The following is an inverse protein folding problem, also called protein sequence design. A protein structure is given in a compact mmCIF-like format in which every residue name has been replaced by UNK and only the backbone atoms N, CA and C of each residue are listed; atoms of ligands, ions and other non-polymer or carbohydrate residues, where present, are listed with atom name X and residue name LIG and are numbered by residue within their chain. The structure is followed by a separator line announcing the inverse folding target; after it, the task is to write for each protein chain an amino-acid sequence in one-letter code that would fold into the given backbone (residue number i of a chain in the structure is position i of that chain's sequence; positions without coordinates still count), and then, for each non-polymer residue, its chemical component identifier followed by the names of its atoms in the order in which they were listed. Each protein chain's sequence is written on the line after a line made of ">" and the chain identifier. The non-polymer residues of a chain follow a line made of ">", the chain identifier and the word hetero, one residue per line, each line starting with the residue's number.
data_IF_226770496899
#
_entry.id   IF_226770496899
#
_cell.length_a   1.000
_cell.length_b   1.000
_cell.length_c   1.000
_cell.angle_alpha   90.00
_cell.angle_beta   90.00
_cell.angle_gamma   90.00
#
_symmetry.space_group_name_H-M   'P 1'
#
loop_
_entity.id
_entity.type
_entity.pdbx_description
1 polymer ?
#
# COMPACT_ATOMS: atom_id res chain seq x y z
N UNK A 1 -6.79 32.74 -21.77
CA UNK A 1 -7.54 31.16 -21.28
C UNK A 1 -8.22 30.89 -19.85
N UNK A 2 -9.36 31.15 -19.78
CA UNK A 2 -10.08 30.56 -18.51
C UNK A 2 -10.29 29.29 -18.08
N UNK A 3 -10.67 29.34 -17.12
CA UNK A 3 -11.13 27.93 -16.43
C UNK A 3 -12.49 27.83 -16.68
N UNK A 4 -13.62 28.76 -17.39
CA UNK A 4 -14.56 28.54 -17.54
C UNK A 4 -14.80 29.59 -18.46
N UNK A 5 -16.08 29.31 -19.36
CA UNK A 5 -16.96 29.83 -19.65
C UNK A 5 -17.88 30.37 -19.59
N UNK A 6 -18.58 31.42 -20.09
CA UNK A 6 -20.13 32.13 -19.75
C UNK A 6 -20.74 31.64 -20.98
N UNK A 7 -21.56 31.05 -21.18
CA UNK A 7 -22.62 30.77 -22.07
C UNK A 7 -23.89 31.26 -22.25
N UNK A 8 -24.36 32.72 -22.82
CA UNK A 8 -25.37 33.07 -22.63
C UNK A 8 -26.33 32.52 -23.95
N UNK A 9 -27.78 31.70 -23.25
CA UNK A 9 -28.44 31.85 -24.33
C UNK A 9 -29.23 32.95 -24.51
N UNK A 10 -30.20 32.25 -25.49
CA UNK A 10 -31.56 33.64 -26.43
C UNK A 10 -32.44 34.12 -24.98
N UNK A 11 -32.36 33.65 -24.13
CA UNK A 11 -33.47 33.36 -22.82
C UNK A 11 -32.90 34.23 -21.70
N UNK A 12 -31.33 34.89 -21.79
CA UNK A 12 -30.53 35.52 -20.81
C UNK A 12 -30.35 35.03 -19.19
N UNK A 13 -30.42 33.57 -19.53
CA UNK A 13 -29.52 32.92 -18.69
C UNK A 13 -28.05 32.05 -18.77
N UNK A 14 -27.67 32.88 -17.77
CA UNK A 14 -25.98 32.38 -17.86
C UNK A 14 -25.85 31.14 -17.62
N UNK A 15 -25.30 30.08 -18.38
CA UNK A 15 -24.72 28.93 -17.99
C UNK A 15 -22.90 29.17 -17.85
N UNK A 16 -22.36 28.55 -16.74
CA UNK A 16 -20.72 28.81 -16.98
C UNK A 16 -20.23 27.01 -17.12
N UNK A 17 -19.88 27.24 -18.17
CA UNK A 17 -19.20 25.64 -18.40
C UNK A 17 -17.82 25.46 -18.30
N UNK A 18 -17.08 24.47 -17.51
CA UNK A 18 -15.60 24.10 -17.52
C UNK A 18 -15.40 24.17 -18.61
N UNK A 19 -13.89 24.98 -19.15
CA UNK A 19 -13.02 24.80 -20.45
C UNK A 19 -12.42 23.20 -20.60
N UNK A 20 -12.25 22.75 -22.19
CA UNK A 20 -11.75 21.49 -22.08
C UNK A 20 -10.07 21.56 -21.49
N UNK A 21 -9.05 22.36 -21.45
CA UNK A 21 -7.89 22.49 -21.09
C UNK A 21 -8.15 22.25 -19.08
N UNK A 22 -9.35 23.12 -18.61
CA UNK A 22 -9.48 23.33 -17.33
C UNK A 22 -10.15 21.60 -16.50
N UNK A 23 -10.71 20.90 -17.71
CA UNK A 23 -11.77 19.86 -17.14
C UNK A 23 -10.64 18.70 -17.29
N UNK A 24 -9.72 18.60 -18.52
CA UNK A 24 -8.14 18.02 -18.59
C UNK A 24 -7.30 18.15 -17.34
N UNK A 25 -7.39 19.35 -16.75
CA UNK A 25 -6.32 19.62 -15.52
C UNK A 25 -6.88 18.73 -14.10
N UNK A 26 -8.35 18.90 -14.74
CA UNK A 26 -9.57 18.74 -13.43
C UNK A 26 -9.16 17.36 -12.93
N UNK A 27 -9.75 16.52 -14.15
CA UNK A 27 -9.57 15.19 -14.15
C UNK A 27 -8.19 14.51 -13.93
N UNK A 28 -6.91 15.27 -14.16
CA UNK A 28 -5.86 14.89 -13.66
C UNK A 28 -5.58 15.26 -12.29
N UNK A 29 -6.12 16.09 -11.36
CA UNK A 29 -5.97 16.48 -10.30
C UNK A 29 -6.93 15.23 -9.47
N UNK A 30 -7.69 15.02 -10.01
CA UNK A 30 -8.56 13.93 -9.32
C UNK A 30 -8.26 12.95 -9.36
N UNK A 31 -7.42 12.10 -10.28
CA UNK A 31 -7.04 11.17 -10.56
C UNK A 31 -5.59 11.39 -9.51
N UNK A 32 -5.17 12.43 -9.60
CA UNK A 32 -3.85 12.55 -8.16
C UNK A 32 -4.77 12.20 -6.90
N UNK A 33 -5.59 13.05 -6.65
CA UNK A 33 -6.18 13.00 -5.49
C UNK A 33 -6.90 11.18 -4.89
N UNK A 34 -7.17 11.07 -5.62
CA UNK A 34 -8.28 9.95 -5.48
C UNK A 34 -7.10 8.56 -5.37
N UNK A 35 -5.80 8.53 -6.14
CA UNK A 35 -5.18 7.85 -6.10
C UNK A 35 -5.62 6.35 -6.79
N UNK A 36 -6.60 6.85 -7.95
CA UNK A 36 -7.32 5.63 -8.40
C UNK A 36 -6.47 5.02 -8.57
N UNK A 37 -6.97 3.01 -8.24
CA UNK A 37 -6.43 1.86 -8.86
C UNK A 37 -6.75 1.24 -9.69
N UNK A 38 -6.08 1.73 -11.04
CA UNK A 38 -6.06 1.22 -12.72
C UNK A 38 -6.51 -0.10 -12.45
N UNK A 39 -7.59 -0.84 -13.34
CA UNK A 39 -7.58 -1.75 -13.66
C UNK A 39 -6.56 -2.77 -14.54
N UNK A 40 -5.43 -3.05 -13.82
CA UNK A 40 -4.04 -3.95 -14.53
C UNK A 40 -4.44 -4.89 -15.33
N UNK A 41 -5.42 -5.58 -14.95
CA UNK A 41 -6.14 -7.11 -16.17
C UNK A 41 -6.69 -6.18 -17.06
N UNK A 42 -7.25 -4.98 -17.02
CA UNK A 42 -7.68 -4.48 -18.34
C UNK A 42 -7.25 -4.33 -19.66
N UNK A 43 -6.07 -3.59 -18.85
CA UNK A 43 -4.83 -3.18 -20.19
C UNK A 43 -4.52 -4.89 -20.37
N UNK A 44 -4.02 -5.61 -20.06
CA UNK A 44 -3.30 -7.23 -20.54
C UNK A 44 -4.70 -7.93 -21.33
N UNK A 45 -5.73 -7.34 -21.11
CA UNK A 45 -7.10 -8.18 -22.12
C UNK A 45 -7.16 -7.22 -22.95
N UNK A 46 -6.82 -6.37 -23.00
CA UNK A 46 -7.21 -5.09 -24.31
C UNK A 46 -5.80 -4.95 -25.17
N UNK A 47 -4.58 -5.45 -24.94
CA UNK A 47 -3.19 -5.70 -25.45
C UNK A 47 -3.58 -7.29 -26.32
N UNK A 48 -3.98 -8.09 -25.92
CA UNK A 48 -4.73 -9.17 -26.28
C UNK A 48 -5.54 -9.24 -27.48
N UNK A 49 -7.08 -8.42 -27.03
CA UNK A 49 -7.95 -8.42 -27.87
C UNK A 49 -7.69 -7.05 -29.17
N UNK A 50 -6.67 -6.26 -28.74
CA UNK A 50 -6.43 -5.46 -30.30
C UNK A 50 -5.35 -6.49 -30.92
N UNK A 51 -4.51 -7.26 -30.46
CA UNK A 51 -3.79 -8.07 -31.16
C UNK A 51 -4.06 -9.18 -31.95
N UNK A 52 -5.03 -9.76 -31.20
CA UNK A 52 -5.93 -11.28 -31.73
C UNK A 52 -7.82 -11.02 -32.23
N UNK A 53 -7.95 -9.96 -32.00
CA UNK A 53 -9.32 -10.06 -32.52
C UNK A 53 -8.88 -9.96 -34.45
N UNK A 54 -10.28 -10.57 -35.11
CA UNK A 54 -10.51 -10.59 -36.81
C UNK A 54 -10.05 -9.07 -37.24
N UNK A 55 -10.89 -8.13 -36.57
CA UNK A 55 -10.56 -6.70 -37.31
C UNK A 55 -8.84 -6.73 -36.86
N UNK A 56 -8.29 -6.98 -36.37
CA UNK A 56 -6.74 -6.85 -36.04
C UNK A 56 -5.84 -7.52 -37.62
N UNK A 57 -6.27 -7.79 -38.17
CA UNK A 57 -5.77 -9.05 -39.35
C UNK A 57 -5.85 -7.95 -40.43
N UNK A 58 -7.03 -7.36 -40.54
CA UNK A 58 -7.86 -6.03 -41.64
C UNK A 58 -7.16 -4.72 -41.18
N UNK A 59 -6.54 -4.42 -40.06
CA UNK A 59 -5.64 -3.19 -39.74
C UNK A 59 -5.33 -3.28 -38.57
N UNK A 60 -3.80 -4.17 -39.26
CA UNK A 60 -2.60 -4.73 -38.11
C UNK A 60 -1.95 -3.14 -37.72
N UNK A 61 -2.05 -1.88 -38.44
CA UNK A 61 -1.64 -0.78 -38.09
C UNK A 61 -1.99 -0.22 -36.77
N UNK A 62 -3.03 0.20 -36.78
CA UNK A 62 -3.93 0.58 -35.53
C UNK A 62 -4.23 -0.43 -34.39
N UNK A 63 -4.16 -1.67 -34.56
CA UNK A 63 -3.82 -2.85 -33.52
C UNK A 63 -2.97 -3.16 -33.19
N UNK A 64 -1.56 -2.79 -33.86
CA UNK A 64 -0.03 -2.79 -33.23
C UNK A 64 -0.05 -0.96 -32.17
N UNK A 65 -0.81 -0.08 -32.55
CA UNK A 65 -0.67 1.25 -32.10
C UNK A 65 -1.27 1.18 -30.70
N UNK A 66 -2.75 -0.09 -31.04
CA UNK A 66 -3.54 -0.01 -29.97
C UNK A 66 -2.72 -0.80 -28.79
N UNK A 67 -2.58 -1.63 -28.79
CA UNK A 67 -1.73 -2.78 -28.61
C UNK A 67 -0.24 -2.13 -27.47
N UNK A 68 0.36 -1.41 -28.11
CA UNK A 68 1.72 -0.47 -27.92
C UNK A 68 1.17 0.44 -26.58
N UNK A 69 0.28 1.57 -27.09
CA UNK A 69 -0.86 1.99 -25.97
C UNK A 69 -0.88 1.14 -24.67
N UNK A 70 -1.98 0.24 -24.83
CA UNK A 70 -2.24 -0.49 -24.01
C UNK A 70 -1.21 -0.90 -22.96
N UNK A 71 0.02 -1.23 -23.18
CA UNK A 71 0.72 -2.30 -22.79
C UNK A 71 2.01 -1.16 -22.04
N UNK A 72 1.66 0.20 -22.80
CA UNK A 72 2.40 1.67 -22.06
C UNK A 72 1.35 1.79 -20.59
N UNK A 73 0.56 2.07 -21.20
CA UNK A 73 -0.88 2.18 -19.90
C UNK A 73 -0.35 0.70 -18.59
N UNK A 74 -0.45 -0.28 -19.10
CA UNK A 74 -0.22 -0.83 -17.94
C UNK A 74 1.66 -0.98 -17.30
N UNK A 75 2.46 -0.88 -18.09
CA UNK A 75 3.70 -0.36 -17.31
C UNK A 75 3.24 0.81 -16.42
N UNK A 76 3.50 1.75 -16.63
CA UNK A 76 2.96 3.38 -16.18
C UNK A 76 1.97 2.89 -15.16
N UNK A 77 0.74 1.91 -14.80
CA UNK A 77 0.19 2.03 -13.92
C UNK A 77 1.30 0.64 -12.87
N UNK A 78 1.74 0.20 -13.42
CA UNK A 78 2.67 -0.55 -12.04
C UNK A 78 3.86 -0.12 -11.64
N UNK A 79 4.41 1.18 -12.09
CA UNK A 79 5.39 2.08 -11.86
C UNK A 79 4.85 2.69 -10.71
N UNK A 80 3.36 3.51 -11.20
CA UNK A 80 2.64 4.25 -9.96
C UNK A 80 2.18 3.44 -8.70
N UNK A 81 1.95 1.78 -9.41
CA UNK A 81 1.95 1.47 -7.97
C UNK A 81 2.99 0.94 -6.71
N UNK A 82 3.92 0.84 -7.80
CA UNK A 82 5.49 0.75 -6.82
C UNK A 82 5.47 2.13 -6.22
N UNK A 83 5.80 3.00 -6.86
CA UNK A 83 5.94 4.54 -6.19
C UNK A 83 4.97 4.90 -5.31
N UNK A 84 3.49 4.44 -5.51
CA UNK A 84 2.46 4.26 -4.20
C UNK A 84 3.37 3.63 -2.92
N UNK A 85 3.72 2.89 -3.06
CA UNK A 85 3.99 1.82 -1.85
C UNK A 85 5.60 2.60 -1.62
N UNK A 86 6.41 3.07 -1.81
CA UNK A 86 7.49 3.98 -1.43
C UNK A 86 6.73 4.82 -0.75
N UNK A 87 6.27 5.46 -1.15
CA UNK A 87 5.09 6.88 -0.36
C UNK A 87 5.19 6.75 0.73
N UNK A 88 4.08 5.35 0.76
CA UNK A 88 3.72 4.49 1.49
C UNK A 88 4.67 4.30 3.17
N UNK A 89 5.58 3.97 2.26
CA UNK A 89 7.18 3.84 3.29
C UNK A 89 7.42 4.45 4.58
N UNK A 90 7.54 5.62 3.26
CA UNK A 90 8.27 7.04 3.91
C UNK A 90 7.22 7.32 4.80
N UNK A 91 5.78 7.40 4.68
CA UNK A 91 4.69 7.89 5.45
C UNK A 91 4.28 6.77 6.97
N UNK A 92 4.95 5.86 6.50
CA UNK A 92 4.76 4.62 7.58
C UNK A 92 5.80 5.15 8.78
N UNK A 93 7.28 5.62 8.37
CA UNK A 93 8.03 5.69 9.27
C UNK A 93 7.96 7.16 9.76
N UNK A 94 7.28 7.62 9.33
CA UNK A 94 7.06 9.14 10.06
C UNK A 94 6.49 9.42 10.89
N UNK A 95 4.92 8.48 11.23
CA UNK A 95 3.96 8.69 12.11
C UNK A 95 4.77 8.60 13.58
N UNK A 96 4.39 9.65 14.52
CA UNK A 96 4.76 9.56 15.56
C UNK A 96 3.18 9.09 17.02
N UNK A 97 2.66 8.40 16.17
CA UNK A 97 1.14 7.79 17.11
C UNK A 97 1.10 6.62 16.20
N UNK A 98 1.10 5.12 17.67
CA UNK A 98 0.53 3.98 17.10
C UNK A 98 -0.86 3.97 15.92
N UNK A 99 -1.39 4.73 16.84
CA UNK A 99 -2.75 4.77 16.25
C UNK A 99 -2.69 5.51 14.80
N UNK A 100 -2.29 6.41 14.67
CA UNK A 100 -2.01 7.08 13.19
C UNK A 100 -1.20 6.08 12.32
N UNK A 101 -0.47 5.25 12.41
CA UNK A 101 0.11 4.26 11.65
C UNK A 101 -0.94 3.36 11.28
N UNK A 102 -1.61 2.78 12.15
CA UNK A 102 -2.56 1.92 11.65
C UNK A 102 -3.61 2.51 11.33
N UNK A 103 -4.47 3.39 11.54
CA UNK A 103 -5.10 3.94 10.23
C UNK A 103 -4.55 4.39 8.93
N UNK A 104 -3.40 4.61 8.75
CA UNK A 104 -2.45 4.73 7.92
C UNK A 104 -2.69 3.21 7.00
N UNK A 105 -2.37 1.85 8.02
CA UNK A 105 -2.38 0.61 7.49
C UNK A 105 -3.52 0.41 6.63
N UNK A 106 -4.83 0.44 7.45
CA UNK A 106 -5.55 -0.38 7.59
C UNK A 106 -7.24 0.63 6.58
N UNK A 107 -6.81 1.62 6.72
CA UNK A 107 -8.10 2.94 5.92
C UNK A 107 -7.29 3.04 4.71
N UNK A 108 -5.90 3.20 4.27
CA UNK A 108 -5.40 3.88 3.09
C UNK A 108 -4.37 2.93 2.58
N UNK A 109 -3.63 2.39 3.29
CA UNK A 109 -2.93 1.44 2.40
C UNK A 109 -2.98 -0.28 2.37
N UNK A 110 -4.48 -0.96 3.10
CA UNK A 110 -4.93 -1.58 2.66
C UNK A 110 -6.29 -1.63 1.45
N UNK A 111 -6.74 -0.70 1.58
CA UNK A 111 -7.67 0.28 0.44
C UNK A 111 -7.09 0.03 -0.68
N UNK A 112 -6.23 1.20 -0.78
CA UNK A 112 -5.34 1.46 -2.26
C UNK A 112 -3.96 1.05 -2.77
N UNK A 113 -3.60 0.23 -1.90
CA UNK A 113 -2.93 -0.99 -2.29
C UNK A 113 -3.19 -2.19 -2.51
N UNK A 114 -3.44 -2.93 -1.67
CA UNK A 114 -4.15 -4.44 -1.45
C UNK A 114 -4.81 -4.70 -1.90
N UNK A 115 -5.92 -3.44 -2.58
CA UNK A 115 -6.91 -4.18 -2.97
C UNK A 115 -7.26 -4.69 -4.33
N UNK A 116 -8.21 -6.07 -4.58
CA UNK A 116 -8.67 -6.55 -5.92
C UNK A 116 -7.83 -6.58 -7.19
N UNK A 117 -7.30 -5.16 -7.48
CA UNK A 117 -6.77 -5.79 -9.21
C UNK A 117 -5.53 -5.98 -9.42
N UNK A 118 -3.65 -5.63 -7.87
CA UNK A 118 -3.18 -6.16 -7.80
C UNK A 118 -2.77 -7.87 -7.68
N UNK A 119 -3.88 -7.94 -6.23
CA UNK A 119 -3.93 -9.29 -6.45
C UNK A 119 -4.35 -10.36 -7.38
N UNK A 120 -5.53 -9.89 -8.06
CA UNK A 120 -6.00 -10.72 -9.38
C UNK A 120 -4.87 -10.75 -10.08
N UNK A 121 -4.06 -9.66 -11.01
CA UNK A 121 -3.00 -9.35 -12.08
C UNK A 121 -2.43 -10.95 -11.34
N UNK A 122 -2.14 -10.78 -10.19
CA UNK A 122 -0.65 -11.80 -9.45
C UNK A 122 -1.46 -13.31 -9.44
N UNK A 123 -2.36 -13.64 -9.25
CA UNK A 123 -3.50 -14.52 -9.02
C UNK A 123 -4.44 -15.14 -10.34
N UNK A 124 -4.25 -14.13 -11.28
CA UNK A 124 -5.22 -14.26 -12.88
C UNK A 124 -4.45 -15.50 -13.50
N UNK A 125 -4.96 -16.69 -13.92
CA UNK A 125 -4.65 -17.33 -14.91
C UNK A 125 -4.81 -16.42 -16.58
N UNK A 126 -5.36 -15.31 -16.25
CA UNK A 126 -5.20 -14.45 -17.49
C UNK A 126 -3.59 -13.40 -17.77
N UNK A 127 -2.85 -13.55 -16.94
CA UNK A 127 -1.31 -13.04 -17.53
C UNK A 127 -0.47 -13.89 -18.24
N UNK A 128 -1.25 -15.47 -17.32
CA UNK A 128 -0.53 -16.62 -17.79
C UNK A 128 -1.21 -17.16 -19.11
N UNK A 129 -2.26 -16.76 -19.51
CA UNK A 129 -3.32 -17.11 -20.99
C UNK A 129 -3.15 -16.65 -21.95
N UNK A 130 -2.60 -14.88 -22.07
CA UNK A 130 -2.52 -13.81 -22.78
C UNK A 130 -1.34 -13.89 -22.89
N UNK A 131 -0.63 -13.91 -22.59
CA UNK A 131 1.01 -13.20 -22.55
C UNK A 131 1.59 -14.37 -23.70
N UNK A 132 1.57 -15.79 -23.73
CA UNK A 132 2.05 -16.75 -24.94
C UNK A 132 1.30 -15.83 -25.99
N UNK A 133 0.00 -16.14 -26.03
CA UNK A 133 -0.33 -15.38 -27.37
C UNK A 133 -0.34 -13.78 -27.97
N UNK A 134 0.21 -13.19 -26.89
CA UNK A 134 0.18 -11.69 -27.34
C UNK A 134 1.67 -12.05 -28.09
N UNK A 135 3.08 -12.75 -27.25
CA UNK A 135 3.94 -12.71 -27.63
C UNK A 135 4.41 -13.46 -29.06
N UNK A 136 3.17 -14.56 -29.12
CA UNK A 136 3.36 -15.25 -30.47
C UNK A 136 3.11 -14.19 -31.74
N UNK A 137 1.56 -13.55 -31.04
CA UNK A 137 1.37 -12.64 -32.45
C UNK A 137 2.21 -11.44 -32.89
N UNK A 138 2.69 -10.87 -32.13
CA UNK A 138 3.81 -10.46 -32.35
C UNK A 138 4.82 -10.61 -32.79
N UNK A 139 5.76 -12.09 -32.56
CA UNK A 139 6.50 -12.51 -33.12
C UNK A 139 6.24 -13.12 -34.90
N UNK A 140 4.92 -13.51 -35.26
CA UNK A 140 4.66 -13.91 -35.94
C UNK A 140 4.63 -12.65 -37.33
N UNK A 141 3.90 -11.36 -36.41
CA UNK A 141 4.05 -10.11 -37.21
C UNK A 141 5.33 -9.44 -37.73
N UNK A 142 5.86 -9.63 -36.61
CA UNK A 142 7.72 -9.51 -36.97
C UNK A 142 8.27 -10.68 -38.68
N UNK A 143 7.57 -11.50 -38.34
CA UNK A 143 8.09 -12.48 -39.69
C UNK A 143 7.67 -12.63 -40.86
N UNK A 144 6.46 -12.28 -40.69
CA UNK A 144 5.46 -12.42 -42.04
C UNK A 144 5.05 -11.68 -42.16
N UNK A 145 4.61 -10.53 -41.77
CA UNK A 145 3.46 -9.15 -41.76
C UNK A 145 4.31 -7.55 -41.77
N UNK A 146 5.44 -7.88 -42.08
CA UNK A 146 6.21 -6.63 -41.66
C UNK A 146 6.10 -5.78 -42.74
N UNK A 147 5.94 -6.25 -44.15
CA UNK A 147 5.96 -5.13 -45.33
C UNK A 147 4.46 -4.86 -45.50
N UNK A 148 3.47 -6.05 -45.32
CA UNK A 148 1.99 -5.77 -45.30
C UNK A 148 1.95 -4.51 -43.90
N UNK A 149 2.44 -4.82 -42.79
CA UNK A 149 2.05 -3.33 -41.79
C UNK A 149 2.38 -2.14 -42.28
N UNK A 150 3.88 -2.02 -42.44
CA UNK A 150 4.68 -0.48 -43.14
C UNK A 150 3.71 -0.43 -44.13
N UNK A 151 3.10 -1.05 -45.16
CA UNK A 151 2.08 -0.15 -46.60
C UNK A 151 1.04 0.38 -45.46
N UNK A 152 0.18 -0.30 -44.80
CA UNK A 152 -0.90 0.38 -44.12
C UNK A 152 -0.18 1.57 -43.19
N UNK A 153 0.57 1.71 -42.84
CA UNK A 153 1.09 3.28 -41.95
C UNK A 153 1.59 4.04 -43.13
N UNK A 154 1.75 3.62 -44.37
CA UNK A 154 2.24 4.43 -45.55
C UNK A 154 1.21 5.12 -45.94
N UNK A 155 0.02 4.10 -46.19
CA UNK A 155 -1.35 4.39 -46.71
C UNK A 155 -2.15 5.29 -45.78
N UNK A 156 -1.59 5.55 -44.59
CA UNK A 156 -2.36 6.15 -43.72
C UNK A 156 -1.76 7.51 -43.66
N UNK A 157 -0.30 7.86 -43.12
CA UNK A 157 0.87 9.08 -43.11
C UNK A 157 1.28 8.94 -44.20
N UNK A 158 1.23 9.05 -45.47
CA UNK A 158 1.72 9.40 -46.72
C UNK A 158 3.26 10.18 -47.09
N UNK A 159 3.12 11.38 -45.98
CA UNK A 159 4.39 11.84 -46.22
C UNK A 159 5.78 11.34 -45.05
N UNK A 160 5.02 10.69 -43.97
CA UNK A 160 6.12 9.99 -43.26
C UNK A 160 7.35 9.04 -44.25
N UNK A 161 8.56 9.28 -44.13
CA UNK A 161 9.25 8.02 -44.38
C UNK A 161 9.31 6.52 -44.05
N UNK A 162 9.61 5.48 -45.41
CA UNK A 162 9.31 3.81 -44.97
C UNK A 162 10.69 3.70 -43.71
N UNK A 163 11.42 4.48 -43.84
CA UNK A 163 12.74 4.05 -43.01
C UNK A 163 12.24 4.22 -41.36
N UNK A 164 11.77 5.37 -41.34
CA UNK A 164 10.91 6.06 -40.04
C UNK A 164 9.90 4.93 -39.66
N UNK A 165 9.01 4.37 -40.43
CA UNK A 165 7.81 4.22 -40.03
C UNK A 165 8.23 2.39 -39.47
N UNK A 166 9.15 1.90 -40.27
CA UNK A 166 10.24 0.46 -39.77
C UNK A 166 10.75 0.65 -38.83
N UNK A 167 10.99 1.68 -38.44
CA UNK A 167 11.92 1.76 -37.29
C UNK A 167 11.00 1.58 -36.42
N UNK A 168 9.98 2.79 -36.26
CA UNK A 168 8.92 2.69 -34.92
C UNK A 168 8.31 1.15 -35.04
N UNK A 169 7.91 0.49 -36.13
CA UNK A 169 7.32 -0.34 -35.93
C UNK A 169 8.29 -1.89 -35.10
N UNK A 170 9.39 -1.70 -35.07
CA UNK A 170 10.08 -2.98 -33.96
C UNK A 170 10.75 -1.86 -33.30
N UNK A 171 10.52 -1.07 -32.86
CA UNK A 171 10.45 -0.08 -31.51
C UNK A 171 9.24 -0.43 -30.83
N UNK A 172 7.83 -0.70 -31.34
CA UNK A 172 6.78 -0.77 -30.87
C UNK A 172 6.69 -2.36 -30.27
N UNK A 173 6.89 -3.14 -31.21
CA UNK A 173 6.86 -4.56 -31.09
C UNK A 173 8.08 -5.29 -30.08
N UNK A 174 9.63 -4.81 -29.91
CA UNK A 174 10.21 -4.96 -29.31
C UNK A 174 9.75 -4.32 -27.66
N UNK A 175 8.75 -3.25 -27.84
CA UNK A 175 8.51 -2.82 -26.66
C UNK A 175 7.63 -3.99 -25.75
N UNK A 176 6.51 -4.07 -26.98
CA UNK A 176 5.62 -5.08 -26.45
C UNK A 176 5.99 -6.13 -26.02
N UNK A 177 6.93 -7.16 -26.39
CA UNK A 177 7.52 -8.45 -25.92
C UNK A 177 8.24 -8.12 -25.40
N UNK A 178 9.06 -7.76 -24.87
CA UNK A 178 10.25 -6.87 -23.65
C UNK A 178 9.38 -6.36 -22.09
N UNK A 179 8.05 -6.03 -22.58
CA UNK A 179 6.89 -5.59 -21.67
C UNK A 179 6.79 -6.91 -21.01
N UNK A 180 5.92 -7.74 -22.13
CA UNK A 180 5.57 -9.03 -21.42
C UNK A 180 6.48 -10.09 -20.89
N UNK A 181 7.54 -10.13 -21.33
CA UNK A 181 8.65 -11.14 -20.73
C UNK A 181 9.14 -11.03 -19.21
N UNK A 182 9.35 -9.48 -19.15
CA UNK A 182 9.63 -8.64 -17.63
C UNK A 182 8.68 -8.50 -16.99
N UNK A 183 7.51 -8.59 -17.43
CA UNK A 183 6.10 -8.49 -16.40
C UNK A 183 6.56 -9.40 -14.83
N UNK A 184 6.70 -10.17 -14.80
CA UNK A 184 6.94 -11.14 -13.69
C UNK A 184 8.03 -10.43 -12.74
N UNK A 185 9.06 -9.58 -13.27
CA UNK A 185 10.60 -8.94 -12.77
C UNK A 185 9.69 -7.71 -11.92
N UNK A 186 8.65 -6.94 -12.92
CA UNK A 186 7.77 -5.78 -12.29
C UNK A 186 6.63 -5.97 -11.25
N UNK A 187 6.29 -7.30 -11.43
CA UNK A 187 5.82 -7.47 -9.86
C UNK A 187 6.39 -8.61 -8.71
N UNK A 188 7.09 -9.19 -9.31
CA UNK A 188 8.38 -9.08 -7.71
C UNK A 188 8.95 -7.92 -7.36
N UNK A 189 9.21 -6.76 -8.30
CA UNK A 189 9.24 -5.59 -7.67
C UNK A 189 8.57 -5.06 -6.67
N UNK A 190 7.41 -4.88 -7.46
CA UNK A 190 6.18 -4.37 -6.25
C UNK A 190 6.07 -5.39 -5.03
N UNK A 191 6.15 -6.44 -5.27
CA UNK A 191 5.89 -7.48 -3.99
C UNK A 191 7.14 -7.11 -3.36
N UNK A 192 8.65 -7.46 -3.43
CA UNK A 192 9.49 -6.47 -2.69
C UNK A 192 9.19 -5.36 -1.97
N UNK A 193 8.89 -3.99 -2.49
CA UNK A 193 8.19 -3.49 -1.78
C UNK A 193 7.02 -3.37 -0.75
N UNK A 194 6.39 -4.26 -1.22
CA UNK A 194 4.95 -4.72 -0.21
C UNK A 194 5.35 -4.69 1.11
N UNK A 195 6.20 -6.24 0.82
CA UNK A 195 7.23 -6.87 2.31
C UNK A 195 8.05 -6.02 2.89
N UNK A 196 8.71 -4.82 2.15
CA UNK A 196 9.33 -3.92 2.90
C UNK A 196 8.73 -2.98 3.91
N UNK A 197 7.13 -2.72 2.97
CA UNK A 197 6.52 -2.09 3.59
C UNK A 197 5.77 -2.27 4.99
N UNK A 198 5.46 -3.55 4.84
CA UNK A 198 4.82 -4.14 6.10
C UNK A 198 5.74 -4.36 7.11
N UNK A 199 7.33 -4.52 6.67
CA UNK A 199 7.88 -4.41 7.42
C UNK A 199 8.86 -3.32 8.22
N UNK A 200 8.39 -2.23 7.54
CA UNK A 200 9.05 -0.61 7.85
C UNK A 200 7.82 -0.07 8.63
N UNK A 201 6.42 -0.75 8.74
CA UNK A 201 4.91 -0.36 9.37
C UNK A 201 4.97 -0.99 10.94
N UNK A 202 5.45 -2.53 10.38
CA UNK A 202 5.30 -2.93 11.93
C UNK A 202 6.26 -2.80 13.31
N UNK A 203 7.82 -2.21 12.41
CA UNK A 203 8.97 -1.79 13.06
C UNK A 203 8.86 -0.50 13.80
N UNK A 204 7.79 0.51 13.23
CA UNK A 204 7.72 1.69 13.68
C UNK A 204 6.48 1.87 14.97
N UNK A 205 5.83 0.91 14.34
CA UNK A 205 4.37 0.29 15.53
C UNK A 205 5.13 -0.25 16.32
N UNK A 206 6.04 -1.36 16.76
CA UNK A 206 6.82 -1.98 17.98
C UNK A 206 7.31 -0.49 18.22
N UNK A 207 8.26 0.80 17.75
CA UNK A 207 9.00 1.68 18.89
C UNK A 207 8.01 2.32 19.47
N UNK A 208 7.02 2.82 18.49
CA UNK A 208 5.81 3.53 19.11
C UNK A 208 5.25 3.09 20.19
N UNK A 209 4.75 2.03 20.40
CA UNK A 209 4.52 0.78 21.20
C UNK A 209 5.21 0.66 22.74
N UNK A 210 6.67 0.90 22.51
CA UNK A 210 7.43 0.43 23.28
C UNK A 210 7.53 1.72 23.82
N UNK A 211 8.28 2.73 23.04
CA UNK A 211 7.83 4.21 23.25
C UNK A 211 7.40 4.67 24.81
N UNK A 212 5.80 4.38 24.00
CA UNK A 212 4.37 5.32 25.13
C UNK A 212 4.60 4.22 26.22
N UNK A 213 5.49 2.64 26.43
CA UNK A 213 5.14 1.96 27.61
C UNK A 213 6.20 2.51 28.64
N UNK A 214 7.36 2.60 28.00
CA UNK A 214 8.69 3.15 28.63
C UNK A 214 8.71 4.49 29.03
N UNK A 215 7.98 5.94 28.44
CA UNK A 215 7.78 6.95 29.21
C UNK A 215 6.34 7.33 29.96
N UNK A 216 5.60 5.90 30.16
CA UNK A 216 4.77 6.08 31.09
C UNK A 216 5.11 5.25 32.48
N UNK A 217 6.08 4.39 31.86
CA UNK A 217 6.96 3.52 33.08
C UNK A 217 7.98 4.51 33.78
N UNK A 218 8.47 5.24 33.05
CA UNK A 218 9.37 6.51 33.29
C UNK A 218 8.81 7.08 34.41
N UNK A 219 7.75 7.81 33.96
CA UNK A 219 6.96 8.83 34.33
C UNK A 219 6.63 8.39 36.24
N UNK A 220 5.87 7.29 36.14
CA UNK A 220 5.55 6.62 36.92
C UNK A 220 6.52 6.33 38.28
N UNK A 221 7.75 5.98 37.82
CA UNK A 221 8.79 5.70 38.39
C UNK A 221 9.41 6.95 39.28
N UNK A 222 9.24 7.93 38.24
CA UNK A 222 9.64 9.16 38.84
C UNK A 222 8.67 9.97 39.46
N UNK A 223 7.44 9.41 39.69
CA UNK A 223 6.36 9.96 40.53
C UNK A 223 6.31 9.48 41.90
N UNK A 224 6.84 8.21 41.80
CA UNK A 224 6.68 6.93 42.93
C UNK A 224 8.01 7.07 43.69
N UNK A 225 9.23 7.69 42.80
CA UNK A 225 10.09 7.98 43.26
C UNK A 225 9.99 9.67 43.99
N UNK A 226 9.24 10.49 44.21
CA UNK A 226 9.06 11.85 44.54
C UNK A 226 8.11 11.30 45.52
N UNK A 227 7.11 11.11 45.84
CA UNK A 227 6.24 10.06 47.04
C UNK A 227 6.73 9.63 47.69
N UNK A 228 8.06 8.91 47.24
CA UNK A 228 8.75 7.89 48.58
C UNK A 228 9.82 9.11 49.09
N UNK A 229 10.32 10.04 49.09
CA UNK A 229 11.35 10.86 49.05
C UNK A 229 9.99 11.71 50.06
N UNK A 230 8.80 12.47 49.59
CA UNK A 230 8.17 13.37 50.26
C UNK A 230 7.65 12.71 51.36
N UNK A 231 7.17 11.33 51.17
CA UNK A 231 7.09 10.48 52.58
C UNK A 231 8.31 10.52 53.45
N UNK A 232 9.78 10.34 53.29
CA UNK A 232 10.89 9.72 54.05
C UNK A 232 10.90 11.10 54.96
N UNK A 233 10.80 12.11 54.23
CA UNK A 233 11.65 13.67 54.59
C UNK A 233 10.55 14.44 55.51
N UNK A 234 9.44 13.67 55.94
CA UNK A 234 8.50 14.89 56.06
C UNK A 234 8.27 16.32 55.53
N UNK A 235 8.95 16.25 54.17
CA UNK A 235 9.34 17.23 53.39
C UNK A 235 7.73 17.49 53.07
N UNK A 236 7.16 18.77 52.72
CA UNK A 236 5.97 19.09 51.96
C UNK A 236 6.00 18.89 50.30
N UNK A 237 4.97 18.45 49.78
CA UNK A 237 5.33 17.97 48.35
C UNK A 237 5.43 19.15 47.53
N UNK A 238 5.41 20.53 48.08
CA UNK A 238 5.72 21.93 47.72
C UNK A 238 7.01 22.51 48.08
N UNK A 239 7.57 21.67 48.95
CA UNK A 239 8.94 22.66 49.54
C UNK A 239 9.90 21.57 48.66
N UNK A 240 9.75 19.76 48.48
CA UNK A 240 10.26 18.84 47.56
C UNK A 240 10.44 19.60 46.52
N UNK A 241 9.22 19.81 45.67
CA UNK A 241 9.36 20.29 43.73
C UNK A 241 9.73 22.00 44.01
N UNK A 242 10.24 22.50 44.98
CA UNK A 242 10.87 24.02 44.94
C UNK A 242 12.42 23.71 44.85
N UNK A 243 12.58 22.87 46.11
CA UNK A 243 13.95 23.32 46.49
C UNK A 243 15.00 21.55 46.75
N UNK A 244 14.35 20.84 46.22
CA UNK A 244 15.02 19.33 46.21
C UNK A 244 15.37 18.48 44.59
N UNK A 245 14.18 18.93 44.18
CA UNK A 245 14.31 18.98 42.41
C UNK A 245 15.54 18.94 41.63
N UNK A 246 16.44 18.37 41.46
CA UNK A 246 17.82 19.02 40.44
C UNK A 246 17.50 19.01 39.04
N UNK A 247 16.02 18.73 38.34
CA UNK A 247 15.79 19.58 37.37
C UNK A 247 14.56 20.60 37.69
N UNK A 248 15.32 21.80 37.68
CA UNK A 248 14.10 23.04 36.76
C UNK A 248 12.99 22.57 36.15
N UNK A 249 11.95 21.85 36.83
CA UNK A 249 10.36 21.56 35.68
C UNK A 249 10.24 23.38 35.57
N UNK A 250 10.56 23.77 34.69
CA UNK A 250 10.14 24.92 33.39
C UNK A 250 9.19 25.21 34.12
N UNK A 251 8.35 26.20 34.72
CA UNK A 251 6.97 26.68 34.69
C UNK A 251 6.42 26.61 33.40
N UNK A 252 5.76 25.67 32.95
CA UNK A 252 4.49 25.98 31.42
C UNK A 252 3.65 26.95 32.39
N UNK A 253 3.70 27.95 32.40
CA UNK A 253 2.77 29.04 32.78
C UNK A 253 1.84 28.69 31.27
N UNK A 254 0.61 28.27 31.69
CA UNK A 254 -0.85 28.65 30.99
C UNK A 254 -1.02 30.13 30.68
N UNK A 255 -0.49 30.43 29.73
CA UNK A 255 -1.23 31.87 29.06
C UNK A 255 -1.89 31.19 28.04
N UNK A 256 -3.24 31.69 29.19
CA UNK A 256 -4.77 31.92 28.52
C UNK A 256 -4.78 33.38 28.23
N UNK A 257 -4.33 33.99 27.05
CA UNK A 257 -4.82 35.41 26.85
C UNK A 257 -4.92 35.29 25.63
N UNK A 258 -6.14 35.14 25.06
CA UNK A 258 -6.46 35.52 23.29
C UNK A 258 -6.23 36.94 23.29
N UNK A 259 -5.60 37.19 22.46
CA UNK A 259 -5.50 38.61 21.66
C UNK A 259 -6.85 38.48 20.75
N UNK A 260 -7.73 39.44 21.30
CA UNK A 260 -9.38 39.76 21.11
C UNK A 260 -9.14 40.65 19.32
N UNK A 261 -7.98 40.34 18.79
CA UNK A 261 -7.76 40.70 17.42
C UNK A 261 -6.86 39.94 16.47
N UNK A 262 -6.81 39.03 15.69
CA UNK A 262 -5.84 38.51 14.43
C UNK A 262 -5.07 40.04 13.72
N UNK A 263 -3.99 39.94 13.99
CA UNK A 263 -2.87 40.80 13.45
C UNK A 263 -2.43 39.75 11.68
N UNK A 264 -2.15 40.81 10.91
CA UNK A 264 -2.16 40.04 9.46
C UNK A 264 -0.32 39.56 9.46
N UNK A 265 -0.91 38.46 8.93
CA UNK A 265 0.71 37.00 8.92
C UNK A 265 1.90 38.22 8.18
N UNK A 266 3.05 38.53 8.11
CA UNK A 266 4.43 38.25 7.93
C UNK A 266 4.51 36.44 7.63
N UNK A 267 5.69 36.58 6.27
CA UNK A 267 6.11 35.48 6.00
C UNK A 267 6.59 34.39 7.26
N UNK A 268 6.15 33.02 7.00
CA UNK A 268 6.90 32.14 7.91
C UNK A 268 8.54 31.83 8.03
N UNK A 269 8.84 31.87 9.74
CA UNK A 269 9.56 31.40 9.88
C UNK A 269 10.50 29.89 9.76
N UNK A 270 11.45 29.78 9.00
CA UNK A 270 12.43 28.81 8.88
C UNK A 270 12.70 28.17 10.44
N UNK A 271 11.97 26.63 10.48
CA UNK A 271 12.37 25.88 11.33
C UNK A 271 14.40 25.00 11.04
N UNK A 272 14.99 24.50 12.11
CA UNK A 272 16.13 24.17 11.29
C UNK A 272 15.90 22.78 11.97
N UNK A 273 16.06 21.84 11.00
CA UNK A 273 15.71 20.37 10.98
C UNK A 273 16.73 19.96 12.14
N UNK A 274 16.16 19.25 13.06
CA UNK A 274 17.32 18.05 14.20
C UNK A 274 17.97 17.44 12.88
N UNK A 275 19.52 17.42 13.33
CA UNK A 275 20.21 16.11 12.52
C UNK A 275 20.05 15.36 13.44
N UNK A 276 19.20 14.02 12.71
CA UNK A 276 19.16 13.14 13.06
C UNK A 276 20.65 11.96 12.40
N UNK A 277 21.97 11.15 13.86
CA UNK A 277 23.10 11.18 13.93
C UNK A 277 22.55 9.94 12.72
N UNK A 278 23.50 10.38 11.12
CA UNK A 278 23.28 9.55 10.54
C UNK A 278 24.37 8.42 10.93
N UNK A 279 24.00 7.35 10.67
CA UNK A 279 24.59 5.88 11.16
C UNK A 279 25.21 5.72 9.38
N UNK A 280 26.37 5.08 9.36
CA UNK A 280 27.02 4.83 8.24
C UNK A 280 26.43 3.65 7.20
N UNK A 281 26.15 4.12 6.06
CA UNK A 281 25.06 3.14 5.02
C UNK A 281 25.82 1.40 5.13
N UNK A 282 27.21 1.13 5.66
CA UNK A 282 27.26 -0.04 5.75
C UNK A 282 27.07 -0.56 7.13
N UNK A 283 27.37 0.21 7.85
CA UNK A 283 26.61 -0.29 9.35
C UNK A 283 25.08 -0.33 9.24
N UNK A 284 24.13 0.26 8.77
CA UNK A 284 23.16 0.53 8.47
C UNK A 284 22.60 -0.86 7.76
N UNK A 285 23.26 -1.13 6.78
CA UNK A 285 23.30 -2.23 6.06
C UNK A 285 23.29 -3.77 6.67
N UNK A 286 24.58 -4.05 7.78
CA UNK A 286 25.39 -5.07 8.40
C UNK A 286 23.82 -4.83 9.56
N UNK A 287 23.59 -3.70 10.00
CA UNK A 287 22.50 -4.29 10.97
C UNK A 287 20.80 -4.36 10.39
N UNK A 288 20.68 -4.02 9.55
CA UNK A 288 19.63 -4.18 8.05
C UNK A 288 19.40 -5.75 8.31
N UNK A 289 20.84 -6.50 7.82
CA UNK A 289 20.86 -7.92 7.67
C UNK A 289 20.40 -8.93 8.91
N UNK A 290 21.07 -8.64 10.03
CA UNK A 290 21.15 -9.17 11.27
C UNK A 290 19.92 -8.89 11.49
N UNK A 291 19.20 -7.86 11.78
CA UNK A 291 17.68 -7.77 11.85
C UNK A 291 16.76 -8.54 11.13
N UNK A 292 17.08 -8.79 9.94
CA UNK A 292 16.73 -10.14 8.81
C UNK A 292 17.01 -11.26 8.96
N UNK A 293 17.84 -11.29 9.73
CA UNK A 293 17.48 -12.64 10.00
C UNK A 293 16.77 -13.15 11.27
N UNK A 294 17.17 -12.39 12.51
CA UNK A 294 16.91 -12.69 14.07
C UNK A 294 15.48 -12.61 14.05
N UNK A 295 14.46 -11.84 12.85
CA UNK A 295 12.87 -11.66 12.99
C UNK A 295 12.55 -12.91 11.97
N UNK A 296 13.17 -13.42 10.78
CA UNK A 296 12.86 -14.60 9.67
C UNK A 296 12.56 -15.78 11.03
N UNK A 297 13.85 -15.60 11.66
CA UNK A 297 13.58 -16.72 13.22
C UNK A 297 12.37 -16.68 13.79
N UNK A 298 12.15 -15.56 14.21
CA UNK A 298 11.46 -15.49 15.16
C UNK A 298 9.73 -15.39 14.84
N UNK A 299 9.44 -14.94 13.60
CA UNK A 299 7.99 -14.93 12.95
C UNK A 299 8.31 -15.63 11.62
N UNK A 300 8.48 -16.76 11.32
CA UNK A 300 8.50 -17.55 10.28
C UNK A 300 6.76 -17.84 10.10
N UNK A 301 6.58 -18.47 8.89
CA UNK A 301 5.17 -19.05 8.87
C UNK A 301 5.37 -20.12 9.71
N UNK A 302 6.32 -20.65 9.88
CA UNK A 302 6.06 -22.06 10.84
C UNK A 302 5.67 -21.69 12.05
N UNK A 303 6.46 -20.96 12.55
CA UNK A 303 6.01 -19.70 14.00
C UNK A 303 4.71 -19.83 13.70
N UNK A 304 4.20 -19.14 13.03
CA UNK A 304 3.07 -18.20 13.12
C UNK A 304 1.54 -19.64 12.87
N UNK A 305 1.69 -20.80 12.14
CA UNK A 305 1.18 -21.91 11.93
C UNK A 305 1.06 -22.31 13.28
N UNK A 306 2.14 -22.70 14.18
CA UNK A 306 2.28 -22.96 15.58
C UNK A 306 1.40 -22.44 16.43
N UNK A 307 1.46 -21.47 16.82
CA UNK A 307 0.91 -20.05 17.21
C UNK A 307 -1.12 -20.15 17.18
N UNK A 308 -1.50 -20.04 15.75
CA UNK A 308 -2.91 -20.78 15.55
C UNK A 308 -3.11 -22.01 15.92
N UNK A 309 -2.06 -23.04 15.96
CA UNK A 309 -2.76 -24.33 16.07
C UNK A 309 -2.73 -24.65 17.40
N UNK A 310 -1.78 -24.14 18.45
CA UNK A 310 -1.86 -23.85 19.76
C UNK A 310 -3.19 -23.36 20.53
N UNK A 311 -3.20 -21.99 20.23
CA UNK A 311 -4.64 -21.18 20.62
C UNK A 311 -6.07 -21.56 20.27
N UNK A 312 -5.46 -22.22 18.75
CA UNK A 312 -7.15 -23.02 18.54
C UNK A 312 -7.54 -24.20 19.51
N UNK A 313 -6.34 -25.04 20.09
CA UNK A 313 -6.65 -26.07 20.84
C UNK A 313 -7.60 -27.26 20.38
N UNK A 314 -7.72 -27.36 18.44
CA UNK A 314 -8.16 -28.44 17.64
C UNK A 314 -9.40 -28.02 17.18
N UNK A 315 -9.67 -26.85 17.90
CA UNK A 315 -11.34 -26.06 16.77
C UNK A 315 -10.51 -25.67 15.31
N UNK A 316 -11.81 -26.29 14.59
CA UNK A 316 -11.42 -26.00 13.49
C UNK A 316 -11.83 -24.22 13.30
N UNK A 317 -12.91 -23.20 13.99
CA UNK A 317 -13.01 -22.53 14.17
C UNK A 317 -12.27 -21.28 15.37
N UNK A 318 -11.55 -20.18 15.13
CA UNK A 318 -11.23 -19.59 16.31
C UNK A 318 -11.17 -17.87 15.60
N UNK A 319 -12.11 -17.11 16.78
CA UNK A 319 -12.18 -15.83 16.80
C UNK A 319 -10.79 -14.75 16.62
N UNK A 320 -10.47 -13.65 16.20
CA UNK A 320 -9.23 -12.85 16.47
C UNK A 320 -9.38 -12.42 17.58
N UNK A 321 -10.32 -12.27 18.33
CA UNK A 321 -10.41 -11.47 19.73
C UNK A 321 -9.59 -12.68 20.72
N UNK A 322 -9.89 -14.01 20.34
CA UNK A 322 -9.56 -15.25 21.44
C UNK A 322 -7.85 -15.51 21.20
N UNK A 323 -7.37 -14.94 20.15
CA UNK A 323 -6.45 -15.04 19.90
C UNK A 323 -4.81 -14.33 20.21
N UNK A 324 -5.73 -13.02 20.93
CA UNK A 324 -4.85 -11.88 21.84
C UNK A 324 -5.08 -11.57 22.87
N UNK A 325 -3.83 -12.09 23.52
CA UNK A 325 -4.02 -12.27 25.11
C UNK A 325 -2.92 -11.09 25.81
N UNK A 326 -1.89 -10.73 24.67
CA UNK A 326 -0.60 -10.10 25.12
C UNK A 326 -0.31 -9.25 23.85
N UNK A 327 0.56 -7.98 23.66
CA UNK A 327 1.34 -8.20 22.90
C UNK A 327 1.95 -9.00 21.37
N UNK A 328 2.56 -9.76 22.19
CA UNK A 328 3.22 -10.78 21.54
C UNK A 328 2.30 -11.71 20.71
N UNK A 329 1.22 -11.82 21.25
CA UNK A 329 -0.08 -12.77 20.56
C UNK A 329 -0.62 -11.69 19.22
N UNK A 330 -0.76 -10.07 19.17
CA UNK A 330 -1.25 -9.22 18.87
C UNK A 330 -0.03 -9.17 17.72
N UNK A 331 1.42 -9.16 17.74
CA UNK A 331 1.84 -9.04 16.27
C UNK A 331 1.81 -10.22 15.67
N UNK A 332 1.58 -11.47 16.45
CA UNK A 332 1.62 -12.53 15.66
C UNK A 332 0.01 -13.07 14.85
N UNK A 333 -0.65 -12.42 15.27
CA UNK A 333 -2.27 -12.18 14.60
C UNK A 333 -2.07 -10.91 13.44
N UNK A 334 -0.89 -10.52 13.13
CA UNK A 334 -0.64 -9.60 12.35
C UNK A 334 0.19 -10.25 11.23
N UNK A 335 0.88 -11.04 11.84
CA UNK A 335 1.91 -12.38 11.06
C UNK A 335 0.62 -13.11 10.29
N UNK A 336 -0.12 -13.53 10.91
CA UNK A 336 -1.18 -14.32 10.50
C UNK A 336 -2.07 -13.91 9.43
N UNK A 337 -2.26 -12.70 9.71
CA UNK A 337 -3.25 -12.22 9.00
C UNK A 337 -1.96 -11.61 7.59
N UNK A 338 -1.02 -11.63 7.67
CA UNK A 338 -0.24 -11.57 6.36
C UNK A 338 -0.05 -12.82 5.92
N UNK A 339 0.11 -13.62 6.36
CA UNK A 339 0.32 -15.02 6.06
C UNK A 339 -1.06 -16.28 5.57
N UNK A 340 -1.85 -15.71 5.60
CA UNK A 340 -3.18 -16.18 5.74
C UNK A 340 -3.25 -16.94 4.11
N UNK A 341 -2.74 -16.32 2.73
CA UNK A 341 -2.80 -16.53 1.72
C UNK A 341 -1.43 -17.43 1.47
N UNK A 342 -0.77 -17.55 1.89
CA UNK A 342 0.90 -18.40 1.84
C UNK A 342 0.83 -19.74 1.80
N UNK A 343 1.08 -20.50 0.90
CA UNK A 343 0.98 -21.68 0.59
C UNK A 343 0.87 -23.00 1.58
N UNK A 344 2.25 -22.60 2.48
CA UNK A 344 2.24 -23.41 3.83
C UNK A 344 1.42 -23.03 4.92
N UNK A 345 0.73 -21.71 4.71
CA UNK A 345 -0.49 -21.40 6.37
C UNK A 345 -1.25 -22.93 6.43
N UNK A 346 -1.68 -23.19 8.00
CA UNK A 346 -1.98 -24.22 8.04
C UNK A 346 -3.76 -23.40 8.59
N UNK A 347 -4.01 -22.61 7.83
CA UNK A 347 -5.48 -21.44 8.39
C UNK A 347 -5.51 -20.55 6.94
N UNK A 348 -7.29 -20.56 7.40
CA UNK A 348 -7.42 -19.55 6.35
C UNK A 348 -8.70 -18.63 7.26
N UNK A 349 -8.48 -17.46 6.58
CA UNK A 349 -9.79 -16.32 7.07
C UNK A 349 -11.26 -16.46 6.16
N UNK A 350 -12.20 -16.98 6.98
CA UNK A 350 -13.91 -17.19 6.07
C UNK A 350 -13.86 -15.56 5.86
N UNK A 351 -13.75 -15.63 4.40
CA UNK A 351 -14.63 -14.42 3.61
C UNK A 351 -16.22 -13.90 3.52
N UNK A 352 -16.63 -13.43 4.53
CA UNK A 352 -18.09 -12.94 4.25
C UNK A 352 -18.10 -11.89 3.29
N UNK A 353 -19.07 -11.83 2.84
CA UNK A 353 -19.20 -10.52 1.34
C UNK A 353 -19.21 -9.57 1.34
N UNK A 354 -19.14 -9.08 2.65
CA UNK A 354 -18.05 -7.52 3.54
C UNK A 354 -16.76 -8.30 4.21
N UNK A 355 -15.50 -8.18 3.35
CA UNK A 355 -14.80 -8.46 3.84
C UNK A 355 -14.61 -8.09 5.52
N UNK A 356 -15.37 -7.10 6.26
CA UNK A 356 -14.86 -6.59 7.60
C UNK A 356 -16.07 -6.55 7.98
N UNK A 357 -17.08 -7.42 8.15
CA UNK A 357 -18.45 -7.24 8.63
C UNK A 357 -18.17 -8.01 10.21
N UNK A 358 -16.61 -8.44 11.01
CA UNK A 358 -16.62 -8.80 12.06
C UNK A 358 -16.53 -6.93 13.13
N UNK A 359 -17.69 -6.87 13.81
CA UNK A 359 -17.63 -6.02 14.73
C UNK A 359 -15.66 -5.50 15.36
N UNK A 360 -16.03 -4.44 16.11
CA UNK A 360 -14.61 -3.65 16.14
C UNK A 360 -14.91 -4.02 17.30
N UNK A 361 -13.76 -5.05 17.68
CA UNK A 361 -13.32 -5.60 19.12
C UNK A 361 -12.43 -4.82 20.29
N UNK A 362 -12.51 -4.24 21.63
CA UNK A 362 -11.43 -3.68 21.97
C UNK A 362 -11.05 -5.14 22.77
N UNK A 363 -9.79 -5.21 22.45
CA UNK A 363 -9.34 -6.34 24.30
C UNK A 363 -7.95 -5.88 24.73
N UNK A 364 -8.57 -4.80 25.86
CA UNK A 364 -6.69 -4.30 26.29
C UNK A 364 -6.67 -3.17 25.64
N UNK A 365 -5.67 -2.86 25.52
CA UNK A 365 -4.96 -1.99 24.46
C UNK A 365 -4.96 -2.04 23.04
N UNK A 366 -5.78 -2.99 22.91
CA UNK A 366 -5.69 -3.57 21.61
C UNK A 366 -7.32 -3.41 21.06
N UNK A 367 -7.09 -2.49 19.75
CA UNK A 367 -8.74 -2.16 18.56
C UNK A 367 -8.36 -3.19 17.45
N UNK A 368 -9.36 -4.51 16.89
CA UNK A 368 -8.76 -4.41 16.20
C UNK A 368 -10.72 -4.88 15.99
N UNK A 369 -10.38 -5.39 14.18
CA UNK A 369 -11.92 -6.39 14.12
C UNK A 369 -11.62 -7.61 14.32
N UNK A 370 -12.78 -8.48 14.72
CA UNK A 370 -13.15 -9.67 15.17
C UNK A 370 -13.70 -10.19 13.87
N UNK A 371 -12.51 -10.77 13.29
CA UNK A 371 -12.41 -11.91 11.95
C UNK A 371 -12.48 -13.33 12.72
N UNK A 372 -13.04 -14.02 11.88
CA UNK A 372 -12.70 -15.40 11.91
C UNK A 372 -11.91 -16.44 11.18
N UNK A 373 -11.14 -17.39 11.76
CA UNK A 373 -10.24 -18.00 11.23
C UNK A 373 -10.46 -19.14 11.12
N UNK A 374 -10.63 -19.94 10.21
CA UNK A 374 -10.39 -21.79 9.92
C UNK A 374 -9.52 -22.37 9.58
N UNK A 375 -8.91 -23.39 10.36
CA UNK A 375 -8.13 -24.66 10.13
C UNK A 375 -8.15 -25.01 8.77
N UNK A 376 -7.21 -24.75 7.96
CA UNK A 376 -7.28 -25.34 6.54
C UNK A 376 -6.86 -26.83 6.18
N UNK A 377 -7.72 -27.44 5.68
CA UNK A 377 -8.14 -29.30 5.45
C UNK A 377 -7.31 -29.86 4.55
N UNK A 378 -7.09 -30.87 4.30
CA UNK A 378 -6.07 -31.41 3.44
C UNK A 378 -6.11 -31.05 1.53
N UNK A 379 -7.07 -30.59 1.30
CA UNK A 379 -7.27 -30.51 0.24
C UNK A 379 -7.56 -28.94 -0.27
N UNK A 380 -7.19 -27.85 0.96
CA UNK A 380 -7.16 -26.32 0.77
C UNK A 380 -7.97 -25.74 0.39
N UNK A 381 -9.72 -26.19 0.71
CA UNK A 381 -10.54 -26.18 1.78
C UNK A 381 -10.86 -25.95 3.18
N UNK A 382 -11.66 -25.27 3.78
CA UNK A 382 -11.74 -24.99 4.99
C UNK A 382 -12.28 -26.28 5.62
N UNK A 383 -11.94 -26.77 6.78
CA UNK A 383 -12.86 -28.34 6.89
C UNK A 383 -13.56 -27.66 7.85
N UNK A 384 -14.25 -28.08 7.36
CA UNK A 384 -15.98 -27.85 7.52
C UNK A 384 -16.10 -29.14 8.37
N UNK A 385 -16.58 -29.73 9.86
CA UNK A 385 -17.09 -30.50 10.19
C UNK A 385 -18.70 -30.38 10.12
N UNK A 386 -19.18 -30.82 9.15
CA UNK A 386 -21.07 -31.20 8.90
C UNK A 386 -21.35 -32.11 10.35
N UNK A 387 -21.67 -31.30 11.14
CA UNK A 387 -21.88 -32.59 12.19
C UNK A 387 -23.46 -32.10 13.00
N UNK A 388 -24.70 -32.00 12.85
CA UNK A 388 -25.71 -31.58 13.26
C UNK A 388 -26.75 -30.94 12.88
N UNK A 389 -27.49 -31.27 11.91
CA UNK A 389 -28.81 -31.05 11.87
C UNK A 389 -29.66 -32.18 11.10
N UNK A 390 -29.81 -33.42 12.26
CA UNK A 390 -31.14 -34.21 11.82
C UNK A 390 -32.42 -33.18 13.13
#
# INVERSE_FOLDING_TARGET
>A
MGWFNLEEDNDYQQYVTITEPARVMLEALEKIANRQTEEYRGYVFATYSALCSPEAELQKDLALDSAYRETRNLLNSLKTLRDNIKGYIKEAVSKTSAKELLILHFEEYTQNIIDQNYHRLKTSDHVSRYRPAIINKINEWESEYVDEIIKLYQERDKEKPEEVIRQEFYEKTSFIRTAYRELDLYLEEIDRYNALYAKSSYRQLKYLLETDRDLTRTLIDILDYIAGQVMQKELSLKDYLEHALPVKLNEFKFFNNDPLYKPRRPASEHRPEQKLVELPLEKKKELLRKTLEEVRERYSVEVINEFFLEKARGRDEVEAVELVENLEDFIKLIYLNAYFRHKKAAYVIKEDKRRFAGEKVQKGPFAFKNIKIVRKGKNGRASFNQGLFA
#
